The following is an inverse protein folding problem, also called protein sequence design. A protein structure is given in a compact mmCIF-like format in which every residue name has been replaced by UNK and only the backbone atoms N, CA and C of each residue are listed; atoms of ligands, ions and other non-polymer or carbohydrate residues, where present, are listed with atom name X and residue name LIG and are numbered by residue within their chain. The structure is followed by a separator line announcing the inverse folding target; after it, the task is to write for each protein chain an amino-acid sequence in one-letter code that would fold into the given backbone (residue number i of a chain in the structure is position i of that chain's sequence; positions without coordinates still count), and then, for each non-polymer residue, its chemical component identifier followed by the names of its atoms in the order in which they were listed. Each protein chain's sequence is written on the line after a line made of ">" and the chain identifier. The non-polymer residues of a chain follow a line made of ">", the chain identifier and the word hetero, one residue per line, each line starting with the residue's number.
data_IF_331472052899
#
_entry.id   IF_331472052899
#
_cell.length_a   1.000
_cell.length_b   1.000
_cell.length_c   1.000
_cell.angle_alpha   90.00
_cell.angle_beta   90.00
_cell.angle_gamma   90.00
#
_symmetry.space_group_name_H-M   'P 1'
#
loop_
_entity.id
_entity.type
_entity.pdbx_description
1 polymer ?
#
# COMPACT_ATOMS: atom_id res chain seq x y z
N UNK A 1 -38.92 -14.78 -17.72
CA UNK A 1 -38.92 -13.21 -17.66
C UNK A 1 -38.45 -12.92 -16.28
N UNK A 2 -38.44 -13.87 -14.95
CA UNK A 2 -38.10 -13.47 -14.04
C UNK A 2 -36.19 -13.61 -13.68
N UNK A 3 -35.85 -13.42 -14.80
CA UNK A 3 -34.61 -14.53 -14.87
C UNK A 3 -33.60 -12.62 -14.18
N UNK A 4 -34.12 -11.28 -15.31
CA UNK A 4 -33.66 -10.20 -15.22
C UNK A 4 -33.43 -9.58 -14.00
N UNK A 5 -33.77 -9.67 -12.54
CA UNK A 5 -34.11 -9.31 -11.24
C UNK A 5 -32.74 -9.61 -10.72
N UNK A 6 -31.86 -10.41 -11.36
CA UNK A 6 -30.51 -10.62 -10.49
C UNK A 6 -29.39 -9.80 -10.57
N UNK A 7 -29.72 -9.48 -12.13
CA UNK A 7 -28.34 -8.60 -12.63
C UNK A 7 -28.05 -7.48 -11.97
N UNK A 8 -29.01 -6.47 -11.29
CA UNK A 8 -29.21 -5.49 -10.80
C UNK A 8 -28.13 -5.63 -9.72
N UNK A 9 -28.31 -6.75 -8.62
CA UNK A 9 -27.77 -6.97 -7.67
C UNK A 9 -25.77 -6.82 -7.45
N UNK A 10 -25.82 -7.43 -8.74
CA UNK A 10 -24.86 -7.77 -9.03
C UNK A 10 -23.65 -6.39 -9.23
N UNK A 11 -24.06 -5.66 -9.73
CA UNK A 11 -23.56 -3.92 -9.89
C UNK A 11 -22.99 -3.36 -8.35
N UNK A 12 -23.66 -3.11 -7.52
CA UNK A 12 -23.96 -2.49 -6.42
C UNK A 12 -22.60 -3.51 -5.82
N UNK A 13 -22.38 -4.39 -5.91
CA UNK A 13 -21.34 -4.96 -4.89
C UNK A 13 -20.02 -4.30 -5.65
N UNK A 14 -20.31 -4.72 -6.90
CA UNK A 14 -18.54 -4.45 -7.63
C UNK A 14 -18.42 -2.46 -7.27
N UNK A 15 -19.14 -1.76 -7.18
CA UNK A 15 -18.79 -0.39 -6.79
C UNK A 15 -18.45 -0.52 -5.34
N UNK A 16 -19.40 -1.09 -4.38
CA UNK A 16 -18.40 -0.80 -2.83
C UNK A 16 -17.10 -1.53 -2.51
N UNK A 17 -16.55 -2.51 -3.58
CA UNK A 17 -15.66 -3.12 -3.68
C UNK A 17 -14.47 -2.52 -3.51
N UNK A 18 -14.28 -1.52 -4.82
CA UNK A 18 -13.50 -0.55 -5.49
C UNK A 18 -13.61 1.05 -4.40
N UNK A 19 -14.72 1.06 -3.58
CA UNK A 19 -14.85 2.68 -2.64
C UNK A 19 -13.74 1.91 -1.07
N UNK A 20 -14.06 0.46 -1.26
CA UNK A 20 -13.20 0.17 0.30
C UNK A 20 -12.03 0.08 0.18
N UNK A 21 -11.46 0.32 -1.07
CA UNK A 21 -9.76 -0.05 -1.36
C UNK A 21 -9.22 1.36 -1.15
N UNK A 22 -10.08 2.33 -1.69
CA UNK A 22 -9.34 3.77 -1.84
C UNK A 22 -8.60 4.22 -0.31
N UNK A 23 -8.98 3.89 1.24
CA UNK A 23 -9.02 4.47 2.11
C UNK A 23 -7.93 3.34 3.25
N UNK A 24 -7.32 2.89 2.17
CA UNK A 24 -6.25 1.79 2.65
C UNK A 24 -5.16 2.28 2.65
N UNK A 25 -3.91 2.12 3.38
CA UNK A 25 -2.93 1.82 2.95
C UNK A 25 -1.94 1.02 1.24
N UNK A 26 -2.98 0.27 1.27
CA UNK A 26 -2.63 -1.02 0.19
C UNK A 26 -2.37 -0.95 -1.15
N UNK A 27 -1.72 -0.63 -1.65
CA UNK A 27 -1.48 -0.36 -3.48
C UNK A 27 0.26 0.42 -3.40
N UNK A 28 0.16 1.08 -4.26
CA UNK A 28 1.77 1.57 -5.27
C UNK A 28 2.50 2.63 -4.56
N UNK A 29 3.29 3.02 -3.73
CA UNK A 29 3.65 4.13 -3.25
C UNK A 29 4.89 4.36 -4.02
N UNK A 30 5.24 5.85 -4.43
CA UNK A 30 6.29 6.32 -5.04
C UNK A 30 7.01 7.27 -4.13
N UNK A 31 8.38 8.07 -4.78
CA UNK A 31 8.82 8.54 -3.91
C UNK A 31 10.64 8.86 -4.09
N UNK A 32 10.25 9.71 -4.93
CA UNK A 32 11.77 10.30 -5.62
C UNK A 32 12.84 8.95 -6.79
N UNK A 33 11.82 8.37 -7.21
CA UNK A 33 11.74 7.63 -8.02
C UNK A 33 11.98 5.86 -7.59
N UNK A 34 11.72 6.31 -5.82
CA UNK A 34 11.52 4.09 -5.43
C UNK A 34 10.10 4.07 -5.62
N UNK A 35 9.29 2.79 -5.52
CA UNK A 35 8.16 2.66 -5.55
C UNK A 35 8.11 1.26 -4.44
N UNK A 36 7.57 1.20 -4.02
CA UNK A 36 6.68 0.10 -3.26
C UNK A 36 5.33 -0.41 -3.47
N UNK A 37 4.88 -1.31 -3.05
CA UNK A 37 3.44 -2.24 -3.01
C UNK A 37 3.00 -2.98 -2.36
N UNK A 38 2.03 -2.38 -1.63
CA UNK A 38 1.37 -3.51 -0.20
C UNK A 38 -0.10 -3.90 -0.81
N UNK A 39 0.12 -4.93 0.19
CA UNK A 39 -1.28 -6.51 -0.79
C UNK A 39 -1.12 -6.52 0.64
N UNK A 40 -2.11 -6.03 1.99
CA UNK A 40 -2.11 -6.99 3.06
C UNK A 40 -1.10 -6.61 3.48
N UNK A 41 -0.40 -8.05 4.22
CA UNK A 41 0.50 -7.93 5.42
C UNK A 41 2.26 -8.15 4.35
N UNK A 42 1.63 -8.45 2.72
CA UNK A 42 2.73 -8.54 1.73
C UNK A 42 3.13 -7.67 1.46
N UNK A 43 4.43 -6.67 1.61
CA UNK A 43 5.27 -6.11 0.31
C UNK A 43 6.06 -6.21 -0.84
N UNK A 44 6.21 -5.46 -1.44
CA UNK A 44 7.57 -5.99 -2.46
C UNK A 44 8.02 -4.05 -2.07
N UNK A 45 9.13 -4.53 -1.79
CA UNK A 45 10.18 -3.12 -0.75
C UNK A 45 10.29 -2.66 -1.90
N UNK A 46 10.71 -0.91 -1.78
CA UNK A 46 12.00 -0.75 -2.62
C UNK A 46 13.20 -0.93 -3.22
N UNK A 47 13.96 -1.68 -2.48
CA UNK A 47 14.96 -3.18 -2.96
C UNK A 47 13.81 -3.85 -4.14
N UNK A 48 13.41 -3.89 -4.52
CA UNK A 48 12.34 -5.40 -4.93
C UNK A 48 12.20 -6.60 -4.30
N UNK A 49 12.42 -6.82 -2.95
CA UNK A 49 12.26 -7.83 -2.22
C UNK A 49 10.96 -8.13 -2.04
N UNK A 50 10.38 -9.31 -1.90
CA UNK A 50 9.01 -9.30 -1.43
C UNK A 50 9.16 -10.00 0.07
N UNK A 51 8.18 -9.54 0.99
CA UNK A 51 8.38 -9.68 2.67
C UNK A 51 6.97 -9.40 3.29
N UNK A 52 6.80 -9.97 4.22
CA UNK A 52 5.22 -9.28 4.98
C UNK A 52 5.91 -8.50 6.16
N UNK A 53 5.07 -7.88 7.06
CA UNK A 53 5.73 -6.95 7.79
C UNK A 53 3.95 -7.12 8.50
N UNK A 54 3.90 -6.29 9.63
CA UNK A 54 3.06 -5.61 10.28
C UNK A 54 1.71 -4.87 9.76
N UNK A 55 0.34 -5.25 9.24
CA UNK A 55 -0.50 -4.66 8.18
C UNK A 55 -1.79 -4.09 9.34
N UNK A 56 -2.22 -2.73 9.40
CA UNK A 56 -3.29 -1.97 9.60
C UNK A 56 -3.60 -1.39 8.13
N UNK A 57 -5.29 -1.26 8.39
CA UNK A 57 -6.10 -0.03 7.20
C UNK A 57 -5.05 0.66 6.77
N UNK A 58 -4.57 1.24 7.67
CA UNK A 58 -3.59 3.15 7.97
C UNK A 58 -2.44 2.75 8.51
N UNK A 59 -1.67 1.77 8.29
CA UNK A 59 -0.81 1.85 8.68
C UNK A 59 0.38 0.36 8.49
N UNK A 60 1.86 0.33 8.29
CA UNK A 60 2.31 -0.54 7.68
C UNK A 60 3.76 -0.21 8.22
N UNK A 61 4.26 -1.84 8.76
CA UNK A 61 5.56 -1.63 9.26
C UNK A 61 6.73 -2.90 8.88
N UNK A 62 7.73 -3.14 8.29
CA UNK A 62 8.63 -4.25 8.41
C UNK A 62 9.79 -3.71 8.63
N UNK A 63 10.57 -5.04 8.87
CA UNK A 63 12.10 -4.87 9.06
C UNK A 63 13.03 -5.25 8.04
N UNK A 64 13.71 -4.51 7.55
CA UNK A 64 14.52 -4.23 6.01
C UNK A 64 15.32 -6.11 6.06
N UNK A 65 14.72 -6.49 4.60
CA UNK A 65 15.33 -7.66 4.57
C UNK A 65 16.98 -8.01 4.80
N UNK A 66 17.87 -9.39 5.00
CA UNK A 66 19.51 -9.24 4.68
C UNK A 66 19.62 -8.66 3.17
N UNK A 67 18.76 -8.69 2.05
CA UNK A 67 19.39 -8.52 1.36
C UNK A 67 19.45 -7.01 0.57
N UNK A 68 19.33 -6.14 0.94
CA UNK A 68 18.70 -4.70 1.56
C UNK A 68 19.85 -4.10 2.30
N UNK A 69 20.33 -2.39 2.04
CA UNK A 69 21.29 -1.40 3.10
C UNK A 69 20.38 -1.54 4.28
N UNK A 70 21.24 -1.79 5.53
CA UNK A 70 20.89 -1.43 6.49
C UNK A 70 19.94 -2.40 6.95
N UNK A 71 20.03 -3.70 7.14
CA UNK A 71 19.45 -4.75 7.16
C UNK A 71 19.19 -5.20 8.60
N UNK A 72 17.60 -5.44 9.04
CA UNK A 72 17.23 -5.38 10.23
C UNK A 72 16.52 -4.01 11.20
N UNK A 73 17.12 -3.24 10.19
CA UNK A 73 16.12 -2.16 10.80
C UNK A 73 14.41 -2.31 10.30
N UNK A 74 13.85 -1.14 11.29
CA UNK A 74 12.40 -1.39 11.20
C UNK A 74 11.57 -0.04 10.63
N UNK A 75 11.24 -0.28 9.49
CA UNK A 75 10.62 0.98 8.46
C UNK A 75 8.95 1.26 8.89
N UNK A 76 8.63 2.09 9.35
CA UNK A 76 7.49 2.20 9.63
C UNK A 76 6.36 3.37 8.70
N UNK A 77 5.33 3.48 8.41
CA UNK A 77 3.88 3.53 7.43
C UNK A 77 3.10 4.35 7.91
N UNK A 78 3.00 5.37 7.88
CA UNK A 78 1.34 5.73 8.50
C UNK A 78 0.58 6.59 7.06
N UNK A 79 -0.81 6.29 6.61
CA UNK A 79 -1.61 6.66 5.99
C UNK A 79 -2.10 8.07 6.21
N UNK A 80 -1.82 9.24 5.18
CA UNK A 80 -2.43 10.50 6.19
C UNK A 80 -3.87 10.73 5.38
N UNK A 81 -3.89 10.31 4.13
CA UNK A 81 -5.09 10.17 3.51
C UNK A 81 -4.83 9.25 2.23
N UNK A 82 -6.15 9.67 1.58
CA UNK A 82 -6.01 8.50 0.33
C UNK A 82 -4.90 8.87 -1.09
N UNK A 83 -4.10 9.55 -0.99
CA UNK A 83 -3.12 10.15 -1.88
C UNK A 83 -1.37 10.16 -1.09
N UNK A 84 -1.84 10.35 0.17
CA UNK A 84 -0.40 10.46 0.57
C UNK A 84 0.31 9.35 1.83
N UNK A 85 0.94 9.26 2.02
CA UNK A 85 1.32 8.66 3.23
C UNK A 85 2.96 9.15 4.00
N UNK A 86 3.08 9.17 5.30
CA UNK A 86 4.55 8.69 5.97
C UNK A 86 5.46 7.87 6.10
N UNK A 87 6.78 7.68 5.61
CA UNK A 87 7.62 6.58 5.79
C UNK A 87 9.22 7.46 6.66
N UNK A 88 8.80 6.10 7.50
CA UNK A 88 10.46 6.63 8.03
C UNK A 88 10.96 5.61 8.08
N UNK A 89 12.40 5.64 7.89
CA UNK A 89 13.23 4.72 7.55
C UNK A 89 14.02 4.24 8.76
N UNK A 90 13.79 4.90 9.76
CA UNK A 90 14.37 4.02 10.95
C UNK A 90 13.79 4.46 12.29
N UNK A 91 13.21 4.35 13.44
CA UNK A 91 12.72 4.89 14.79
C UNK A 91 13.48 6.40 15.07
N UNK A 92 14.64 6.44 14.58
CA UNK A 92 14.97 8.08 14.61
C UNK A 92 15.25 8.44 13.23
N UNK A 93 14.87 8.43 12.19
CA UNK A 93 14.84 8.70 11.38
C UNK A 93 13.50 9.71 10.64
N UNK A 94 13.97 11.15 10.56
CA UNK A 94 12.60 11.77 9.55
C UNK A 94 11.77 11.17 8.86
N UNK A 95 10.18 11.56 8.79
CA UNK A 95 9.32 11.65 8.06
C UNK A 95 9.40 11.73 6.74
N UNK A 96 9.43 10.91 5.65
CA UNK A 96 8.93 11.59 4.04
C UNK A 96 7.77 11.18 3.93
N UNK A 97 7.29 12.26 2.78
CA UNK A 97 6.10 11.82 2.63
C UNK A 97 6.36 11.47 1.03
N UNK A 98 5.32 10.16 0.71
CA UNK A 98 5.15 9.35 -0.17
C UNK A 98 3.73 9.66 -0.96
N UNK A 99 3.87 9.62 -2.10
CA UNK A 99 2.29 9.27 -3.02
C UNK A 99 2.15 8.47 -3.53
N UNK A 100 1.08 8.26 -3.93
CA UNK A 100 0.32 6.95 -4.62
C UNK A 100 0.94 7.09 -6.02
N UNK A 101 1.60 5.89 -6.78
CA UNK A 101 2.21 5.99 -7.90
C UNK A 101 0.86 6.57 -8.88
N UNK A 102 1.43 7.50 -9.45
CA UNK A 102 0.42 7.38 -11.03
C UNK A 102 0.04 6.03 -11.89
N UNK A 103 -0.55 6.09 -12.24
CA UNK A 103 -0.59 5.16 -13.69
C UNK A 103 -0.13 4.87 -14.75
N UNK A 104 -0.22 3.89 -14.82
CA UNK A 104 1.06 3.50 -16.12
C UNK A 104 0.88 4.34 -17.09
N UNK A 105 2.11 4.65 -17.58
CA UNK A 105 2.59 5.39 -18.87
C UNK A 105 2.19 4.89 -19.88
N UNK A 106 1.52 4.70 -20.96
CA UNK A 106 1.47 3.84 -21.87
C UNK A 106 1.99 4.40 -23.10
#
# INVERSE_FOLDING_TARGET
>A
MRARIGVAVFVGCLLASVAARADAIDGAWCHEGLRLTISGPAIVTPGGTKTSGDYSRHAFSYVVPASEPQPGTTITMRLLNEETMNLRASPDAPWETWRRCGPPIS
#
